data_IF_690298167020
#
_entry.id   IF_690298167020
#
_cell.length_a   1.000
_cell.length_b   1.000
_cell.length_c   1.000
_cell.angle_alpha   90.00
_cell.angle_beta   90.00
_cell.angle_gamma   90.00
#
_symmetry.space_group_name_H-M   'P 1'
#
loop_
_entity.id
_entity.type
_entity.pdbx_description
1 polymer ?
#
# COMPACT_ATOMS: atom_id res chain seq x y z
N UNK A 1 21.44 15.72 -13.51
CA UNK A 1 21.54 17.63 -12.98
C UNK A 1 22.23 18.09 -11.79
N UNK A 2 22.69 18.94 -12.39
CA UNK A 2 23.89 19.34 -11.29
C UNK A 2 23.45 19.57 -9.64
N UNK A 3 22.50 20.15 -10.18
CA UNK A 3 21.83 20.76 -8.80
C UNK A 3 20.92 20.09 -7.96
N UNK A 4 20.38 18.76 -8.59
CA UNK A 4 19.70 17.37 -8.19
C UNK A 4 20.74 16.64 -7.52
N UNK A 5 21.71 16.78 -7.67
CA UNK A 5 22.77 15.80 -6.97
C UNK A 5 23.84 16.29 -6.17
N UNK A 6 23.91 17.86 -6.28
CA UNK A 6 24.58 18.50 -4.98
C UNK A 6 22.97 18.77 -3.89
N UNK A 7 21.66 19.27 -4.47
CA UNK A 7 20.75 18.89 -3.62
C UNK A 7 20.71 17.58 -2.65
N UNK A 8 20.74 15.92 -3.18
CA UNK A 8 20.94 15.14 -2.38
C UNK A 8 21.81 14.62 -1.88
N UNK A 9 22.84 14.88 -1.97
CA UNK A 9 24.36 15.26 -1.21
C UNK A 9 24.17 16.07 0.52
N UNK A 10 22.76 16.82 0.10
CA UNK A 10 22.33 17.23 1.61
C UNK A 10 21.53 16.58 2.41
N UNK A 11 21.09 15.82 1.76
CA UNK A 11 19.59 15.03 2.29
C UNK A 11 20.79 14.16 3.04
N UNK A 12 20.51 13.90 4.81
CA UNK A 12 21.14 12.76 5.56
C UNK A 12 19.36 11.73 5.82
N UNK A 13 19.40 10.65 6.47
CA UNK A 13 18.49 10.03 6.95
C UNK A 13 17.61 10.23 7.64
N UNK A 14 17.93 11.82 9.02
CA UNK A 14 17.27 12.44 9.80
C UNK A 14 17.05 13.70 9.45
N UNK A 15 16.58 14.04 8.05
CA UNK A 15 16.26 15.09 7.23
C UNK A 15 14.98 14.77 7.55
N UNK A 16 14.21 16.08 7.49
CA UNK A 16 12.32 15.59 7.11
C UNK A 16 12.32 15.64 5.43
N UNK A 17 11.40 14.55 5.34
CA UNK A 17 11.21 13.82 4.05
C UNK A 17 10.04 13.93 3.80
N UNK A 18 8.45 13.93 4.52
CA UNK A 18 7.11 14.53 4.48
C UNK A 18 6.99 14.93 5.90
N UNK A 19 5.55 15.90 5.74
CA UNK A 19 5.12 16.27 6.60
C UNK A 19 3.30 16.15 6.19
N UNK A 20 2.78 15.00 7.74
CA UNK A 20 1.34 14.21 7.23
C UNK A 20 0.62 14.71 7.97
N UNK A 21 -0.48 15.57 7.72
CA UNK A 21 -1.39 15.77 9.08
C UNK A 21 -2.22 14.76 9.45
N UNK A 22 -2.24 14.51 10.71
CA UNK A 22 -3.69 13.45 10.94
C UNK A 22 -4.20 13.79 11.98
N UNK A 23 -5.89 13.36 12.14
CA UNK A 23 -6.86 14.61 12.61
C UNK A 23 -6.70 14.44 14.24
N UNK A 24 -5.99 13.14 14.73
CA UNK A 24 -5.47 13.52 15.90
C UNK A 24 -6.59 13.72 17.02
N UNK A 25 -6.49 13.25 18.33
CA UNK A 25 -7.43 13.10 19.44
C UNK A 25 -8.47 14.39 19.61
N UNK A 26 -7.28 15.57 19.19
CA UNK A 26 -7.87 16.75 19.99
C UNK A 26 -7.87 17.43 18.51
N UNK A 27 -9.36 18.56 18.87
CA UNK A 27 -10.05 18.74 17.21
C UNK A 27 -9.38 19.81 16.09
N UNK A 28 -7.68 20.09 16.98
CA UNK A 28 -6.90 20.37 15.54
C UNK A 28 -5.78 19.11 14.67
N UNK A 29 -5.83 19.68 13.93
CA UNK A 29 -4.53 18.78 13.53
C UNK A 29 -3.29 18.81 13.32
N UNK A 30 -2.90 17.58 13.78
CA UNK A 30 -1.29 17.46 14.43
C UNK A 30 -0.11 16.80 12.61
N UNK A 31 0.46 18.05 12.36
CA UNK A 31 2.07 17.57 11.31
C UNK A 31 2.48 16.72 12.01
N UNK A 32 2.65 15.22 11.40
CA UNK A 32 3.32 14.51 11.75
C UNK A 32 4.65 14.78 10.49
N UNK A 33 5.86 15.07 11.04
CA UNK A 33 7.12 15.03 10.41
C UNK A 33 7.80 13.48 10.16
N UNK A 34 7.77 13.43 8.97
CA UNK A 34 8.56 11.47 9.12
C UNK A 34 10.03 12.22 8.47
N UNK A 35 11.12 11.32 8.46
CA UNK A 35 12.15 11.68 8.59
C UNK A 35 13.02 10.92 7.41
N UNK A 36 13.47 11.27 6.34
CA UNK A 36 14.10 10.10 5.24
C UNK A 36 14.29 8.57 5.64
N UNK A 37 15.23 8.32 6.54
CA UNK A 37 15.21 7.12 7.08
C UNK A 37 14.47 6.37 7.96
N UNK A 38 13.43 7.04 8.32
CA UNK A 38 11.90 6.43 8.80
C UNK A 38 11.56 5.80 7.87
N UNK A 39 10.82 6.44 6.88
CA UNK A 39 10.30 6.01 5.46
C UNK A 39 10.92 4.97 4.82
N UNK A 40 12.38 5.23 4.71
CA UNK A 40 12.96 3.95 3.79
C UNK A 40 13.58 3.08 4.67
N UNK A 41 13.47 2.28 5.84
CA UNK A 41 13.98 1.55 6.29
C UNK A 41 12.05 0.67 6.41
N UNK A 42 11.10 1.35 7.21
CA UNK A 42 10.07 1.26 6.73
C UNK A 42 9.60 0.52 5.19
N UNK A 43 10.10 0.71 3.77
CA UNK A 43 9.16 0.66 3.38
C UNK A 43 10.17 -0.95 2.60
N UNK A 44 11.28 -0.75 3.05
CA UNK A 44 12.43 -2.06 2.97
C UNK A 44 11.99 -3.60 3.43
N UNK A 45 11.26 -2.58 5.23
CA UNK A 45 11.01 -3.57 5.36
C UNK A 45 9.68 -4.62 5.00
N UNK A 46 8.25 -3.43 4.28
CA UNK A 46 7.43 -4.02 3.69
C UNK A 46 7.59 -4.81 2.35
N UNK A 47 9.13 -4.27 1.54
CA UNK A 47 9.13 -4.63 0.43
C UNK A 47 9.82 -6.45 0.73
N UNK A 48 10.61 -6.29 1.79
CA UNK A 48 11.21 -7.32 2.12
C UNK A 48 10.02 -8.59 2.38
N UNK A 49 8.79 -7.93 3.10
CA UNK A 49 7.80 -8.79 3.97
C UNK A 49 6.81 -9.42 2.86
N UNK A 50 6.81 -8.28 1.86
CA UNK A 50 5.53 -9.25 0.82
C UNK A 50 6.66 -9.33 -0.24
N UNK A 51 7.77 -10.00 0.06
CA UNK A 51 8.54 -10.24 -1.27
C UNK A 51 8.85 -9.30 -2.78
N UNK A 52 8.20 -8.13 -2.31
CA UNK A 52 8.38 -7.10 -3.17
C UNK A 52 9.28 -7.41 -4.76
N UNK A 53 9.56 -7.68 -6.07
CA UNK A 53 10.61 -7.22 -6.75
C UNK A 53 9.97 -6.88 -8.13
N UNK A 54 11.31 -6.45 -9.07
CA UNK A 54 10.78 -5.85 -10.24
C UNK A 54 9.40 -6.44 -11.38
N UNK A 55 9.27 -7.89 -11.05
CA UNK A 55 8.06 -8.34 -11.72
C UNK A 55 6.74 -7.80 -10.77
N UNK A 56 6.76 -7.31 -9.88
CA UNK A 56 5.47 -6.95 -9.70
C UNK A 56 4.94 -6.15 -9.66
N UNK A 57 3.30 -6.27 -9.62
CA UNK A 57 2.99 -4.42 -10.04
C UNK A 57 1.63 -4.58 -8.39
N UNK A 58 2.22 -3.29 -7.95
CA UNK A 58 1.57 -3.45 -6.97
C UNK A 58 0.08 -2.16 -7.20
N UNK A 59 -1.00 -2.46 -7.24
CA UNK A 59 -2.41 -2.04 -7.05
C UNK A 59 -2.76 -0.84 -5.55
N UNK A 60 -3.16 0.00 -5.68
CA UNK A 60 -3.06 0.54 -4.66
C UNK A 60 -4.31 2.08 -4.58
N UNK A 61 -5.57 2.07 -4.28
CA UNK A 61 -6.74 3.01 -4.58
C UNK A 61 -6.40 4.21 -3.47
N UNK A 62 -5.28 3.97 -2.08
CA UNK A 62 -5.04 5.12 -1.52
C UNK A 62 -4.74 6.75 -1.64
N UNK A 63 -5.20 7.85 -1.28
CA UNK A 63 -4.85 8.73 -1.30
C UNK A 63 -3.48 9.04 -1.00
N UNK A 64 -2.52 9.51 -1.74
CA UNK A 64 -1.44 10.09 -1.65
C UNK A 64 -1.03 11.35 -0.32
N UNK A 65 -1.99 11.66 0.11
CA UNK A 65 -1.82 12.23 1.05
C UNK A 65 -1.59 11.43 2.47
N UNK A 66 -1.94 10.23 2.61
CA UNK A 66 -1.88 9.17 3.60
C UNK A 66 -0.66 8.59 3.40
N UNK A 67 0.20 8.10 4.56
CA UNK A 67 1.10 7.40 4.56
C UNK A 67 0.82 6.05 4.08
N UNK A 68 -0.31 5.78 3.86
CA UNK A 68 -0.55 4.23 3.68
C UNK A 68 -0.44 4.03 1.88
N UNK A 69 -0.50 5.07 1.90
CA UNK A 69 -0.04 4.65 0.02
C UNK A 69 1.26 5.36 -0.28
N UNK A 70 1.85 6.40 0.71
CA UNK A 70 2.92 6.48 0.61
C UNK A 70 4.32 5.60 0.67
N UNK A 71 3.94 4.50 1.52
CA UNK A 71 5.01 3.85 2.17
C UNK A 71 4.89 2.68 0.73
N UNK A 72 3.64 1.97 0.01
CA UNK A 72 4.28 0.42 -1.08
C UNK A 72 4.46 1.39 -2.38
N UNK A 73 4.06 2.68 -2.54
CA UNK A 73 4.67 3.24 -3.15
C UNK A 73 6.84 3.39 -3.31
N UNK A 74 7.38 4.07 -1.78
CA UNK A 74 8.18 4.31 -1.94
C UNK A 74 9.02 2.09 -2.07
N UNK A 75 8.36 1.26 -0.99
CA UNK A 75 8.62 -0.13 -1.66
C UNK A 75 8.73 -1.05 -2.87
N UNK A 76 7.87 -0.01 -3.74
CA UNK A 76 7.88 -0.25 -5.59
C UNK A 76 8.92 0.01 -5.81
N UNK A 77 9.14 1.67 -5.21
CA UNK A 77 10.32 2.18 -6.32
C UNK A 77 11.86 1.27 -6.10
N UNK A 78 11.75 1.40 -4.66
CA UNK A 78 12.97 0.44 -4.41
C UNK A 78 13.08 -1.13 -4.74
N UNK A 79 12.09 -2.03 -4.95
CA UNK A 79 12.09 -3.17 -5.79
C UNK A 79 11.99 -2.92 -7.33
N UNK A 80 12.47 -1.76 -7.59
CA UNK A 80 11.72 -1.69 -9.11
C UNK A 80 10.70 -2.18 -9.65
N UNK A 81 9.40 -2.44 -8.63
CA UNK A 81 8.00 -2.72 -9.16
C UNK A 81 6.93 -1.40 -9.73
N UNK A 82 6.44 -1.88 -10.75
CA UNK A 82 5.02 -0.93 -11.02
C UNK A 82 4.64 -0.62 -9.56
N UNK A 83 3.80 0.57 -10.14
CA UNK A 83 2.87 1.09 -8.91
C UNK A 83 1.58 1.65 -9.47
N UNK A 84 0.42 0.97 -9.74
CA UNK A 84 -0.69 1.66 -9.90
C UNK A 84 -1.88 2.32 -9.12
N UNK A 85 -2.27 3.54 -9.38
CA UNK A 85 -3.25 4.33 -8.16
C UNK A 85 -3.51 4.65 -9.53
N UNK A 86 -4.97 5.65 -8.75
CA UNK A 86 -5.93 6.55 -8.76
C UNK A 86 -6.05 8.14 -8.04
N UNK A 87 -7.22 8.74 -8.70
CA UNK A 87 -7.13 9.90 -7.93
C UNK A 87 -7.88 9.84 -6.77
N UNK A 88 -8.47 8.66 -7.31
CA UNK A 88 -9.59 8.65 -5.69
C UNK A 88 -10.48 7.32 -6.13
N UNK A 89 -10.68 6.66 -4.95
CA UNK A 89 -11.07 5.15 -5.25
C UNK A 89 -12.67 5.64 -5.87
N UNK A 90 -12.57 4.37 -6.98
CA UNK A 90 -14.33 4.34 -7.63
C UNK A 90 -14.42 2.77 -8.30
N UNK A 91 -15.51 1.73 -7.58
CA UNK A 91 -15.26 0.70 -8.16
C UNK A 91 -15.07 0.12 -9.73
N UNK A 92 -16.02 0.90 -10.66
CA UNK A 92 -16.06 0.69 -12.15
C UNK A 92 -14.25 0.89 -12.41
N UNK A 93 -13.97 1.97 -12.30
CA UNK A 93 -12.82 2.29 -13.17
C UNK A 93 -11.38 1.69 -12.03
N UNK A 94 -11.65 1.01 -10.75
CA UNK A 94 -10.86 0.24 -10.12
C UNK A 94 -10.35 -1.32 -11.31
N UNK A 95 -12.06 -1.91 -11.04
CA UNK A 95 -12.28 -3.29 -11.76
C UNK A 95 -11.43 -3.41 -13.04
N UNK A 96 -11.90 -2.03 -14.28
CA UNK A 96 -11.25 -1.80 -15.54
C UNK A 96 -9.88 -1.59 -15.64
N UNK A 97 -9.12 -0.99 -14.36
CA UNK A 97 -7.76 -0.97 -13.60
C UNK A 97 -6.80 -1.91 -13.23
N UNK A 98 -7.42 -3.08 -12.50
CA UNK A 98 -6.82 -4.17 -11.93
C UNK A 98 -6.70 -5.06 -13.41
N UNK A 99 -8.03 -5.18 -14.61
CA UNK A 99 -8.04 -6.22 -15.22
C UNK A 99 -7.01 -5.50 -16.41
N UNK A 100 -7.00 -4.34 -16.77
CA UNK A 100 -5.92 -3.64 -17.80
C UNK A 100 -4.47 -4.43 -17.31
N UNK A 101 -4.05 -3.83 -16.06
CA UNK A 101 -2.47 -4.16 -15.38
C UNK A 101 -2.00 -5.19 -14.84
N UNK A 102 -3.35 -6.38 -14.52
CA UNK A 102 -3.14 -7.81 -14.33
C UNK A 102 -2.02 -7.59 -13.02
N UNK A 103 -1.94 -6.84 -12.05
CA UNK A 103 -1.31 -6.77 -10.82
C UNK A 103 -1.28 -7.93 -9.94
N UNK A 104 0.01 -7.87 -9.24
CA UNK A 104 0.20 -8.88 -8.74
C UNK A 104 -0.10 -9.31 -6.48
N UNK A 105 0.04 -7.90 -6.95
CA UNK A 105 -0.05 -7.64 -5.24
C UNK A 105 -1.70 -6.20 -5.40
N UNK A 106 -2.36 -6.38 -4.55
CA UNK A 106 -3.34 -5.53 -4.26
C UNK A 106 -3.21 -4.89 -2.59
N UNK A 107 -3.55 -3.79 -2.84
CA UNK A 107 -3.83 -2.72 -1.38
C UNK A 107 -4.71 -2.44 -0.90
N UNK A 108 -5.50 -2.88 -0.94
CA UNK A 108 -6.90 -2.02 -0.59
C UNK A 108 -6.86 -1.40 0.94
N UNK A 109 -6.54 -2.02 1.63
CA UNK A 109 -6.28 -1.88 2.86
C UNK A 109 -7.58 -1.53 3.50
N UNK A 110 -8.53 -1.25 3.26
CA UNK A 110 -9.79 -0.84 4.05
C UNK A 110 -10.83 -2.11 3.48
N UNK A 111 -11.47 -2.39 4.00
CA UNK A 111 -12.96 -3.16 4.05
C UNK A 111 -13.84 -3.05 3.17
N UNK A 112 -14.35 -2.03 2.92
CA UNK A 112 -15.16 -1.02 2.25
C UNK A 112 -14.46 -1.45 1.16
N UNK A 113 -13.56 -0.60 0.89
CA UNK A 113 -12.58 -1.19 -0.88
C UNK A 113 -12.76 -2.23 -1.20
N UNK A 114 -12.28 -3.42 -0.43
CA UNK A 114 -12.48 -4.73 -0.91
C UNK A 114 -14.12 -5.45 -0.83
N UNK A 115 -14.56 -5.13 -0.60
CA UNK A 115 -15.93 -5.19 -0.26
C UNK A 115 -16.89 -4.52 -1.34
N UNK A 116 -16.59 -3.71 -2.10
CA UNK A 116 -17.31 -3.00 -2.92
C UNK A 116 -16.46 -3.34 -4.70
N UNK A 117 -14.95 -3.98 -4.34
CA UNK A 117 -14.72 -4.58 -5.75
C UNK A 117 -14.91 -5.95 -5.48
N UNK A 118 -15.52 -6.82 -4.51
CA UNK A 118 -16.06 -8.24 -4.15
C UNK A 118 -17.18 -8.30 -4.91
N UNK A 119 -18.00 -7.15 -4.59
CA UNK A 119 -19.52 -7.38 -4.61
C UNK A 119 -19.91 -6.52 -6.54
N UNK A 120 -18.54 -6.24 -7.19
CA UNK A 120 -18.90 -5.38 -8.13
C UNK A 120 -19.66 -6.12 -9.34
N UNK A 121 -20.54 -5.76 -9.99
CA UNK A 121 -21.34 -7.03 -11.08
C UNK A 121 -20.62 -7.13 -11.88
N UNK A 122 -19.13 -6.40 -12.41
CA UNK A 122 -17.84 -7.30 -13.13
C UNK A 122 -16.77 -7.82 -12.90
N UNK A 123 -16.82 -8.15 -11.31
CA UNK A 123 -16.24 -8.45 -11.26
C UNK A 123 -15.66 -10.22 -11.48
N UNK A 124 -14.49 -10.60 -11.46
CA UNK A 124 -14.89 -12.16 -11.96
C UNK A 124 -13.29 -12.87 -11.51
N UNK A 125 -13.65 -13.97 -10.44
CA UNK A 125 -12.55 -14.46 -9.50
C UNK A 125 -11.06 -14.83 -10.85
N UNK A 126 -11.21 -15.63 -11.53
CA UNK A 126 -10.23 -15.97 -12.89
C UNK A 126 -9.62 -14.81 -13.29
N UNK A 127 -10.00 -13.80 -13.32
CA UNK A 127 -8.92 -12.29 -14.27
C UNK A 127 -8.02 -11.86 -13.22
N UNK A 128 -8.47 -12.45 -11.97
CA UNK A 128 -7.49 -12.39 -10.19
C UNK A 128 -6.20 -13.35 -10.00
N UNK A 129 -6.31 -14.30 -11.14
CA UNK A 129 -5.25 -15.45 -11.02
C UNK A 129 -4.08 -15.27 -10.91
N UNK A 130 -3.78 -13.80 -11.16
CA UNK A 130 -2.17 -12.90 -10.86
C UNK A 130 -1.65 -12.67 -9.61
N UNK A 131 -3.09 -12.56 -8.86
CA UNK A 131 -3.22 -11.50 -7.35
C UNK A 131 -2.26 -12.52 -6.63
N UNK A 132 -1.34 -12.91 -6.23
CA UNK A 132 -0.66 -13.64 -5.36
C UNK A 132 -0.79 -12.55 -4.30
N UNK A 133 -0.69 -11.80 -3.58
CA UNK A 133 -0.63 -11.04 -2.62
C UNK A 133 -1.84 -9.87 -2.05
N UNK A 134 -2.53 -10.14 -0.88
CA UNK A 134 -3.41 -9.04 -0.95
C UNK A 134 -3.49 -8.12 0.91
N UNK A 135 -2.86 -7.01 0.75
CA UNK A 135 -3.19 -6.36 1.84
C UNK A 135 -4.51 -5.59 2.17
N UNK A 136 -5.42 -6.11 2.98
CA UNK A 136 -6.48 -6.07 3.73
C UNK A 136 -6.54 -6.24 5.69
N UNK A 137 -6.55 -4.85 6.00
CA UNK A 137 -6.80 -4.68 7.37
C UNK A 137 -8.53 -5.00 7.52
N UNK A 138 -8.84 -6.18 7.64
CA UNK A 138 -10.74 -6.57 7.91
C UNK A 138 -10.88 -6.99 9.65
N UNK A 139 -11.49 -7.40 9.87
CA UNK A 139 -12.64 -7.60 10.97
C UNK A 139 -12.09 -10.08 10.35
N UNK A 140 -11.72 -10.68 11.49
CA UNK A 140 -11.12 -12.11 10.82
C UNK A 140 -12.39 -12.83 10.28
N UNK A 141 -13.36 -12.51 10.49
CA UNK A 141 -14.66 -13.14 9.52
C UNK A 141 -14.98 -12.48 8.62
N UNK A 142 -14.64 -11.31 8.07
CA UNK A 142 -14.47 -11.21 6.79
C UNK A 142 -13.39 -10.82 5.98
N UNK A 143 -11.83 -11.25 6.82
CA UNK A 143 -11.15 -11.72 6.24
C UNK A 143 -11.06 -13.04 5.71
N UNK A 144 -11.56 -13.84 6.29
CA UNK A 144 -11.70 -15.47 5.96
C UNK A 144 -13.16 -15.61 4.76
N UNK A 145 -14.29 -14.48 4.34
CA UNK A 145 -14.94 -14.50 3.61
C UNK A 145 -14.07 -14.04 2.41
N UNK A 146 -13.06 -12.84 2.50
CA UNK A 146 -11.88 -12.13 1.17
C UNK A 146 -11.22 -13.53 0.76
N UNK A 147 -10.51 -14.23 1.78
CA UNK A 147 -9.47 -15.66 1.49
C UNK A 147 -10.49 -16.24 0.62
N UNK A 148 -11.98 -16.93 1.23
CA UNK A 148 -12.53 -17.50 0.30
C UNK A 148 -13.00 -17.03 -1.24
N UNK A 149 -13.37 -15.82 -1.67
CA UNK A 149 -12.89 -15.67 -2.47
C UNK A 149 -11.97 -15.84 -3.70
N UNK A 150 -10.48 -15.04 -2.97
CA UNK A 150 -9.50 -15.11 -3.66
C UNK A 150 -8.40 -15.97 -3.10
N UNK A 151 -8.80 -17.37 -3.34
CA UNK A 151 -7.81 -18.41 -2.35
C UNK A 151 -6.47 -18.38 -2.80
N UNK A 152 -6.05 -18.28 -4.05
CA UNK A 152 -4.67 -18.15 -4.56
C UNK A 152 -3.60 -17.49 -4.14
N UNK A 153 -4.29 -16.05 -3.69
CA UNK A 153 -3.50 -15.16 -2.58
C UNK A 153 -3.21 -15.32 -1.32
N UNK A 154 -2.42 -15.09 -0.92
CA UNK A 154 -2.04 -14.67 0.11
C UNK A 154 -2.11 -13.12 1.02
N UNK A 155 -3.23 -13.25 1.97
CA UNK A 155 -4.12 -12.56 2.60
C UNK A 155 -3.34 -11.83 3.76
N UNK A 156 -2.58 -10.56 3.79
CA UNK A 156 -1.92 -10.03 5.20
C UNK A 156 -2.54 -8.39 5.47
N UNK A 157 -2.53 -9.05 6.68
CA UNK A 157 -3.11 -7.63 7.65
C UNK A 157 -1.58 -6.98 7.78
N UNK A 158 -1.89 -5.54 8.19
CA UNK A 158 -0.96 -4.55 8.85
C UNK A 158 -1.25 -3.77 9.89
N UNK A 159 -0.82 -3.47 10.78
CA UNK A 159 -1.40 -2.40 11.85
C UNK A 159 -0.21 -1.31 12.18
N UNK A 160 -0.41 -0.12 11.80
CA UNK A 160 0.38 0.84 11.70
C UNK A 160 0.11 2.45 11.58
N UNK A 161 0.15 3.32 11.88
CA UNK A 161 0.00 4.68 11.96
C UNK A 161 1.05 5.58 11.81
N UNK A 162 0.92 7.04 11.48
CA UNK A 162 1.21 7.95 10.21
C UNK A 162 2.88 8.17 11.44
N UNK A 163 2.90 8.22 12.78
CA UNK A 163 3.97 8.53 13.26
C UNK A 163 4.88 7.64 13.91
N UNK A 164 4.66 6.40 13.34
CA UNK A 164 5.85 5.72 12.84
C UNK A 164 6.37 5.15 11.74
N UNK A 165 6.31 6.41 10.43
CA UNK A 165 5.99 6.12 8.91
C UNK A 165 5.43 5.51 8.64
N UNK A 166 4.16 4.54 9.02
CA UNK A 166 3.57 3.79 8.20
C UNK A 166 3.42 2.66 8.84
N UNK A 167 4.10 1.44 9.32
CA UNK A 167 3.43 0.14 9.10
C UNK A 167 4.38 0.06 10.55
N UNK A 168 3.59 -0.60 11.75
CA UNK A 168 4.51 -0.68 12.96
C UNK A 168 4.41 -2.08 12.91
N UNK A 169 3.68 -3.16 12.73
CA UNK A 169 3.64 -4.53 12.49
C UNK A 169 2.86 -5.16 10.98
N UNK A 170 3.01 -6.13 10.28
CA UNK A 170 2.73 -6.95 9.46
C UNK A 170 2.66 -8.65 10.23
N UNK A 171 0.85 -9.08 9.35
CA UNK A 171 0.79 -10.51 9.32
C UNK A 171 1.75 -11.01 8.66
N UNK A 172 1.51 -12.61 8.78
CA UNK A 172 2.82 -13.35 8.08
C UNK A 172 2.18 -13.64 6.92
N UNK A 173 3.39 -13.74 6.06
CA UNK A 173 3.20 -14.06 4.55
C UNK A 173 3.04 -15.72 4.26
N UNK A 174 3.89 -16.26 5.51
CA UNK A 174 4.36 -17.47 5.33
C UNK A 174 3.47 -18.54 5.88
N UNK A 175 2.56 -18.25 7.07
CA UNK A 175 1.53 -19.00 7.34
C UNK A 175 0.30 -19.09 6.69
#
# INVERSE_FOLDING_TARGET
DKEMTKASKRVGLESSCFMIYTSGTTAVPKGCRLSHGALVRNAAAQRDRFKISADDCLWDPLPFFHISSLLPMVACMWAGASYATDKYFDADRAIEQIYALEPTILFPAFPAVMGDLLSHESFETDRMSRVRLINNVAPASRLLENMAELPQAVHVSAYGLTEVSGVACHGSSDE
#
